data_IF_862161746369
#
_entry.id   IF_862161746369
#
_cell.length_a   1.000
_cell.length_b   1.000
_cell.length_c   1.000
_cell.angle_alpha   90.00
_cell.angle_beta   90.00
_cell.angle_gamma   90.00
#
_symmetry.space_group_name_H-M   'P 1'
#
loop_
_entity.id
_entity.type
_entity.pdbx_description
1 polymer ?
#
# COMPACT_ATOMS: atom_id res chain seq x y z
N UNK A 1 53.09 -41.35 -2.23
CA UNK A 1 52.15 -41.10 -1.39
C UNK A 1 52.68 -39.25 -0.48
N UNK A 2 52.55 -38.13 -1.18
CA UNK A 2 52.37 -37.07 -0.61
C UNK A 2 51.75 -35.86 -1.61
N UNK A 3 50.97 -35.35 -1.60
CA UNK A 3 50.79 -34.41 -2.60
C UNK A 3 51.25 -32.94 -1.08
N UNK A 4 51.54 -31.81 -2.17
CA UNK A 4 51.58 -30.73 -1.27
C UNK A 4 51.36 -29.93 -2.73
N UNK A 5 50.47 -29.18 -2.51
CA UNK A 5 49.98 -27.80 -3.48
C UNK A 5 48.48 -27.41 -2.90
N UNK A 6 48.45 -27.05 -1.94
CA UNK A 6 47.23 -25.96 -1.77
C UNK A 6 47.87 -24.89 -0.21
N UNK A 7 48.28 -23.67 -0.74
CA UNK A 7 48.58 -22.81 0.94
C UNK A 7 48.57 -21.67 -0.60
N UNK A 8 48.02 -21.35 -1.40
CA UNK A 8 47.17 -20.44 -2.23
C UNK A 8 46.40 -19.22 -1.14
N UNK A 9 44.57 -20.24 -1.02
CA UNK A 9 44.09 -19.10 -0.95
C UNK A 9 43.47 -18.58 0.70
N UNK A 10 44.19 -19.54 1.70
CA UNK A 10 43.94 -18.94 3.19
C UNK A 10 44.45 -17.06 3.38
N UNK A 11 45.79 -16.99 2.27
CA UNK A 11 46.34 -15.75 3.51
C UNK A 11 45.45 -14.23 2.42
N UNK A 12 44.98 -14.48 1.60
CA UNK A 12 44.07 -13.07 0.89
C UNK A 12 42.40 -13.17 1.97
N UNK A 13 42.37 -14.15 2.20
CA UNK A 13 41.21 -13.69 3.00
C UNK A 13 41.31 -12.90 4.87
N UNK A 14 42.56 -13.42 5.15
CA UNK A 14 42.80 -13.18 6.47
C UNK A 14 42.94 -11.56 6.32
N UNK A 15 44.13 -11.23 5.10
CA UNK A 15 44.28 -9.70 5.19
C UNK A 15 42.81 -8.80 5.00
N UNK A 16 42.22 -8.95 4.16
CA UNK A 16 40.47 -8.46 4.15
C UNK A 16 40.08 -8.25 5.34
N UNK A 17 39.71 -9.43 6.42
CA UNK A 17 39.06 -9.27 7.32
C UNK A 17 40.11 -8.33 8.44
N UNK A 18 41.27 -8.35 8.30
CA UNK A 18 42.18 -7.51 9.74
C UNK A 18 42.67 -6.26 9.13
N UNK A 19 42.27 -5.66 7.27
CA UNK A 19 41.90 -4.27 7.12
C UNK A 19 40.60 -3.81 7.91
N UNK A 20 39.77 -4.25 7.60
CA UNK A 20 38.46 -3.96 7.76
C UNK A 20 38.54 -4.10 9.92
N UNK A 21 39.41 -4.70 10.33
CA UNK A 21 39.91 -4.17 11.74
C UNK A 21 40.67 -2.91 12.13
N UNK A 22 41.29 -3.17 10.96
CA UNK A 22 42.18 -1.45 11.27
C UNK A 22 41.92 -0.08 10.52
N UNK A 23 40.40 0.01 10.75
CA UNK A 23 40.88 1.34 10.06
C UNK A 23 41.00 2.41 10.94
N UNK A 24 41.21 3.19 10.30
CA UNK A 24 41.84 4.81 11.57
C UNK A 24 40.47 5.40 11.58
N UNK A 25 40.32 5.69 13.17
CA UNK A 25 39.29 6.52 13.79
C UNK A 25 38.77 7.34 12.49
N UNK A 26 39.58 8.46 11.61
CA UNK A 26 39.21 9.32 11.02
C UNK A 26 38.60 8.54 10.12
N UNK A 27 38.40 7.55 9.53
CA UNK A 27 37.93 6.66 8.23
C UNK A 27 36.46 6.25 8.56
N UNK A 28 36.97 5.31 9.68
CA UNK A 28 35.30 5.45 10.38
C UNK A 28 34.47 6.66 9.99
N UNK A 29 34.62 7.60 10.37
CA UNK A 29 33.81 8.81 10.76
C UNK A 29 33.86 9.20 8.93
N UNK A 30 34.21 9.17 8.13
CA UNK A 30 34.07 9.45 6.68
C UNK A 30 33.22 8.49 6.11
N UNK A 31 32.98 7.46 6.34
CA UNK A 31 32.39 6.32 6.23
C UNK A 31 30.86 6.40 6.76
N UNK A 32 30.93 6.68 8.40
CA UNK A 32 29.85 7.16 8.94
C UNK A 32 29.19 8.58 8.38
N UNK A 33 29.47 9.41 7.83
CA UNK A 33 29.29 10.33 6.99
C UNK A 33 28.85 10.04 5.65
N UNK A 34 29.43 9.19 5.10
CA UNK A 34 28.66 9.02 4.01
C UNK A 34 27.34 7.74 3.82
N UNK A 35 27.45 7.07 4.92
CA UNK A 35 26.26 6.12 5.34
C UNK A 35 25.06 7.00 5.66
N UNK A 36 25.49 8.20 6.32
CA UNK A 36 24.15 9.18 6.66
C UNK A 36 23.81 10.35 5.29
N UNK A 37 24.56 10.26 4.43
CA UNK A 37 24.41 11.29 3.15
C UNK A 37 23.50 9.88 2.38
N UNK A 38 23.79 8.64 2.20
CA UNK A 38 23.19 7.87 1.83
C UNK A 38 21.64 7.54 1.62
N UNK A 39 21.64 8.00 3.20
CA UNK A 39 20.05 7.49 3.81
C UNK A 39 19.62 8.33 3.64
N UNK A 40 20.21 10.22 3.99
CA UNK A 40 19.25 11.13 3.33
C UNK A 40 18.56 11.51 1.76
N UNK A 41 19.60 10.72 1.09
CA UNK A 41 18.55 10.67 -0.46
C UNK A 41 17.80 9.95 -0.27
N UNK A 42 17.96 8.63 0.12
CA UNK A 42 16.46 7.84 -0.25
C UNK A 42 15.26 7.78 0.85
N UNK A 43 15.58 9.43 1.33
CA UNK A 43 14.01 9.60 2.28
C UNK A 43 13.52 10.46 1.49
N UNK A 44 14.08 11.17 0.28
CA UNK A 44 13.41 12.07 -1.14
C UNK A 44 12.49 11.50 -1.43
N UNK A 45 12.68 10.40 -2.21
CA UNK A 45 12.25 9.31 -3.42
C UNK A 45 10.54 9.16 -3.12
N UNK A 46 10.30 9.03 -1.79
CA UNK A 46 8.44 8.68 -1.95
C UNK A 46 7.79 9.74 -1.83
N UNK A 47 7.82 10.77 -2.33
CA UNK A 47 6.88 11.90 -2.13
C UNK A 47 6.18 12.08 -3.77
N UNK A 48 7.30 11.56 -4.97
CA UNK A 48 6.71 11.68 -5.84
C UNK A 48 5.30 9.92 -6.59
N UNK A 49 5.62 9.14 -5.84
CA UNK A 49 4.81 7.61 -5.63
C UNK A 49 3.46 8.08 -4.66
N UNK A 50 3.50 9.15 -4.05
CA UNK A 50 2.38 8.95 -3.25
C UNK A 50 1.43 10.25 -4.15
N UNK A 51 1.87 10.71 -5.08
CA UNK A 51 1.24 11.35 -5.79
C UNK A 51 -0.16 10.53 -6.43
N UNK A 52 0.75 9.64 -7.07
CA UNK A 52 0.10 8.94 -8.37
C UNK A 52 -0.66 7.82 -8.01
N UNK A 53 -0.60 7.73 -6.93
CA UNK A 53 -1.46 5.94 -6.44
C UNK A 53 -2.34 7.13 -5.66
N UNK A 54 -2.65 8.26 -5.18
CA UNK A 54 -3.76 8.83 -4.76
C UNK A 54 -4.48 9.36 -6.09
N UNK A 55 -4.08 9.42 -6.95
CA UNK A 55 -4.43 9.44 -8.40
C UNK A 55 -5.48 8.53 -8.36
N UNK A 56 -4.88 7.19 -8.70
CA UNK A 56 -5.60 6.03 -9.22
C UNK A 56 -6.42 5.43 -7.91
N UNK A 57 -6.11 5.36 -6.97
CA UNK A 57 -7.03 5.21 -5.62
C UNK A 57 -8.33 5.98 -5.62
N UNK A 58 -8.20 7.67 -6.22
CA UNK A 58 -9.37 8.73 -6.40
C UNK A 58 -10.33 8.11 -7.64
N UNK A 59 -9.91 7.80 -8.86
CA UNK A 59 -10.18 7.22 -9.64
C UNK A 59 -11.12 6.06 -9.67
N UNK A 60 -10.53 4.98 -9.10
CA UNK A 60 -10.89 3.76 -8.64
C UNK A 60 -12.37 4.16 -7.67
N UNK A 61 -12.53 4.53 -6.87
CA UNK A 61 -13.54 5.18 -6.45
C UNK A 61 -14.43 5.97 -7.07
N UNK A 62 -14.08 7.10 -7.73
CA UNK A 62 -15.12 7.69 -8.75
C UNK A 62 -15.84 6.69 -9.40
N UNK A 63 -14.74 5.79 -10.42
CA UNK A 63 -15.43 4.73 -11.41
C UNK A 63 -16.72 3.65 -10.40
N UNK A 64 -15.99 3.37 -9.07
CA UNK A 64 -17.26 2.66 -8.49
C UNK A 64 -18.34 3.35 -7.85
N UNK A 65 -18.33 4.32 -7.24
CA UNK A 65 -19.58 4.60 -7.26
C UNK A 65 -20.33 5.52 -8.27
N UNK A 66 -19.77 5.98 -9.34
CA UNK A 66 -20.34 6.23 -11.10
C UNK A 66 -21.03 4.73 -11.05
N UNK A 67 -20.41 3.40 -11.17
CA UNK A 67 -21.17 2.82 -11.68
C UNK A 67 -22.69 2.19 -10.70
N UNK A 68 -22.27 2.69 -9.27
CA UNK A 68 -23.29 2.34 -8.46
C UNK A 68 -24.40 3.15 -8.77
N UNK A 69 -24.45 4.11 -8.75
CA UNK A 69 -25.36 5.26 -9.13
C UNK A 69 -26.14 4.83 -10.68
N UNK A 70 -25.33 4.77 -11.34
CA UNK A 70 -26.30 4.05 -12.86
C UNK A 70 -26.35 2.69 -12.60
N UNK A 71 -26.50 2.22 -11.39
CA UNK A 71 -27.56 0.46 -10.76
C UNK A 71 -28.20 1.11 -10.06
N UNK A 72 -28.38 2.00 -9.03
CA UNK A 72 -29.14 2.12 -7.94
C UNK A 72 -29.71 3.75 -8.04
N UNK A 73 -29.23 4.53 -8.99
CA UNK A 73 -30.08 5.65 -9.33
C UNK A 73 -30.08 6.43 -8.18
N UNK A 74 -29.01 6.41 -7.48
CA UNK A 74 -28.94 7.56 -6.19
C UNK A 74 -28.30 8.93 -6.35
N UNK A 75 -28.92 9.91 -5.39
CA UNK A 75 -28.65 11.29 -6.13
C UNK A 75 -27.36 11.66 -5.85
N UNK A 76 -27.21 12.99 -6.84
CA UNK A 76 -25.49 13.11 -6.99
C UNK A 76 -24.94 13.44 -5.66
N UNK A 77 -25.56 14.20 -4.59
CA UNK A 77 -25.29 14.68 -3.19
C UNK A 77 -24.30 13.44 -2.30
N UNK A 78 -25.41 12.13 -2.39
CA UNK A 78 -25.02 11.09 -1.76
C UNK A 78 -23.63 10.07 -2.46
N UNK A 79 -23.91 10.51 -4.03
CA UNK A 79 -22.78 10.18 -4.80
C UNK A 79 -21.37 10.84 -5.07
N UNK A 80 -21.24 11.70 -4.24
CA UNK A 80 -20.13 12.90 -4.26
C UNK A 80 -19.78 12.30 -2.51
N UNK A 81 -20.31 12.38 -1.49
CA UNK A 81 -20.40 11.62 -0.06
C UNK A 81 -19.45 10.75 0.22
N UNK A 82 -20.19 9.43 -1.01
CA UNK A 82 -19.73 8.08 -1.12
C UNK A 82 -18.16 7.88 -2.28
N UNK A 83 -17.92 9.03 -2.41
CA UNK A 83 -16.92 9.00 -3.28
C UNK A 83 -15.44 9.70 -2.46
N UNK A 84 -15.90 10.51 -1.54
CA UNK A 84 -14.95 10.85 -0.31
C UNK A 84 -14.92 9.74 0.25
N UNK A 85 -16.01 8.97 0.99
CA UNK A 85 -15.86 7.49 1.70
C UNK A 85 -15.02 6.27 1.16
N UNK A 86 -15.29 6.09 0.08
CA UNK A 86 -14.47 4.95 -0.71
C UNK A 86 -13.09 5.70 -1.05
N UNK A 87 -12.83 6.67 -1.30
CA UNK A 87 -11.60 7.35 -1.59
C UNK A 87 -10.46 7.33 -0.10
N UNK A 88 -11.20 7.55 0.68
CA UNK A 88 -10.76 7.73 2.09
C UNK A 88 -10.63 6.78 2.87
N UNK A 89 -11.58 5.44 2.86
CA UNK A 89 -11.03 4.08 2.63
C UNK A 89 -9.73 3.61 1.99
N UNK A 90 -9.89 3.59 0.57
CA UNK A 90 -8.73 2.78 0.11
C UNK A 90 -7.46 3.76 0.74
N UNK A 91 -7.51 4.71 0.76
CA UNK A 91 -5.96 5.46 1.21
C UNK A 91 -5.79 5.11 2.74
N UNK A 92 -6.81 4.70 3.34
CA UNK A 92 -6.56 4.56 5.12
C UNK A 92 -6.03 2.87 4.74
N UNK A 93 -6.52 2.07 3.89
CA UNK A 93 -6.36 0.80 3.67
C UNK A 93 -4.54 0.68 2.86
N UNK A 94 -4.44 1.33 2.12
CA UNK A 94 -3.04 1.94 1.79
C UNK A 94 -1.80 2.10 2.86
N UNK A 95 -2.33 2.25 3.67
CA UNK A 95 -1.69 3.21 4.72
C UNK A 95 -1.19 1.64 5.76
N UNK A 96 -2.48 1.50 5.62
CA UNK A 96 -2.34 -0.35 7.03
C UNK A 96 -1.62 -0.98 5.90
N UNK A 97 -1.89 -1.60 4.76
CA UNK A 97 -0.74 -2.46 4.34
C UNK A 97 0.38 -2.02 4.04
N UNK A 98 0.94 -0.76 3.97
CA UNK A 98 2.48 0.14 4.63
C UNK A 98 2.68 -0.30 5.56
N UNK A 99 2.01 -0.58 7.20
CA UNK A 99 2.59 -0.24 8.24
C UNK A 99 3.31 -1.76 8.53
N UNK A 100 4.80 -1.80 8.64
CA UNK A 100 5.28 -2.27 9.45
C UNK A 100 4.83 -3.78 10.48
N UNK A 101 4.48 -2.43 11.33
CA UNK A 101 4.21 -3.09 12.98
C UNK A 101 2.85 -3.20 13.34
N UNK A 102 2.09 -2.85 12.41
CA UNK A 102 0.79 -2.90 12.43
C UNK A 102 -0.01 -4.31 12.29
N UNK A 103 -0.72 -4.60 12.89
CA UNK A 103 -1.84 -6.02 12.96
C UNK A 103 -2.67 -5.63 11.80
N UNK A 104 -1.81 -5.55 10.59
CA UNK A 104 -2.64 -5.44 9.40
C UNK A 104 -3.93 -6.06 9.52
N UNK A 105 -4.02 -6.94 9.61
CA UNK A 105 -5.87 -7.75 9.55
C UNK A 105 -6.58 -7.19 10.49
N UNK A 106 -6.55 -6.61 11.51
CA UNK A 106 -6.99 -6.27 12.35
C UNK A 106 -7.40 -5.02 12.11
N UNK A 107 -6.56 -4.25 11.30
CA UNK A 107 -6.77 -2.85 10.92
C UNK A 107 -7.57 -2.58 10.03
N UNK A 108 -7.24 -3.42 8.93
CA UNK A 108 -8.40 -3.46 7.43
C UNK A 108 -9.63 -3.85 8.09
N UNK A 109 -10.10 -4.97 8.79
CA UNK A 109 -11.33 -5.44 9.45
C UNK A 109 -11.88 -3.96 10.08
N UNK A 110 -11.63 -3.18 10.79
CA UNK A 110 -11.81 -1.98 11.58
C UNK A 110 -12.42 -0.98 10.33
N UNK A 111 -11.45 -0.79 9.58
CA UNK A 111 -11.53 0.12 8.34
C UNK A 111 -12.92 -0.14 7.53
N UNK A 112 -12.68 -1.69 7.24
CA UNK A 112 -14.28 -2.16 6.45
C UNK A 112 -15.87 -1.75 7.44
N UNK A 113 -15.59 -2.17 8.91
CA UNK A 113 -16.60 -1.78 9.52
C UNK A 113 -17.47 -0.06 10.06
N UNK A 114 -16.16 0.37 10.13
CA UNK A 114 -16.69 1.92 9.65
C UNK A 114 -16.84 2.46 8.48
N UNK A 115 -16.31 1.87 7.33
CA UNK A 115 -16.69 2.06 6.42
C UNK A 115 -18.37 1.59 5.85
N UNK A 116 -18.48 0.55 6.36
CA UNK A 116 -20.03 -0.31 6.30
C UNK A 116 -20.99 0.90 7.12
N UNK A 117 -20.54 0.97 8.29
CA UNK A 117 -21.13 1.85 9.36
C UNK A 117 -21.39 3.57 8.34
N UNK A 118 -20.30 4.18 7.80
CA UNK A 118 -20.67 5.51 6.72
C UNK A 118 -21.61 5.25 6.19
N UNK A 119 -21.79 4.22 4.92
CA UNK A 119 -22.35 3.69 4.11
C UNK A 119 -23.96 3.41 4.49
N UNK A 120 -24.23 3.11 5.65
CA UNK A 120 -25.52 3.15 6.22
C UNK A 120 -26.22 4.42 6.34
N UNK A 121 -25.21 5.31 6.98
CA UNK A 121 -25.66 6.93 7.57
C UNK A 121 -25.87 7.84 5.82
N UNK A 122 -25.05 7.00 4.91
CA UNK A 122 -25.45 8.17 3.62
C UNK A 122 -26.76 7.34 2.54
N UNK A 123 -26.96 6.38 2.58
CA UNK A 123 -27.64 5.59 1.80
C UNK A 123 -28.99 5.34 2.96
N UNK A 124 -29.84 5.27 2.05
CA UNK A 124 -31.08 4.96 2.91
C UNK A 124 -30.79 3.04 3.16
N UNK A 125 -32.05 2.79 3.52
CA UNK A 125 -31.52 1.31 4.15
C UNK A 125 -31.92 0.62 2.89
N UNK A 126 -32.98 0.87 1.73
CA UNK A 126 -32.93 0.11 0.42
C UNK A 126 -31.47 0.20 -0.28
N UNK A 127 -31.37 1.40 -0.37
CA UNK A 127 -30.25 1.69 -1.38
C UNK A 127 -29.04 1.56 -0.98
N UNK A 128 -28.97 1.26 0.63
CA UNK A 128 -27.87 0.30 1.18
C UNK A 128 -28.07 -1.27 0.85
N UNK A 129 -29.13 -1.62 0.83
CA UNK A 129 -29.48 -3.20 0.31
C UNK A 129 -28.62 -3.49 -0.97
N UNK A 130 -29.61 -2.78 -2.01
CA UNK A 130 -28.94 -2.67 -3.23
C UNK A 130 -27.36 -2.73 -3.73
N UNK A 131 -27.10 -1.69 -2.77
CA UNK A 131 -25.52 -1.28 -2.75
C UNK A 131 -24.93 -2.56 -2.51
N UNK A 132 -24.97 -3.45 -1.02
CA UNK A 132 -24.29 -4.67 -0.53
C UNK A 132 -24.62 -5.89 -1.97
N UNK A 133 -25.59 -5.53 -2.47
CA UNK A 133 -25.95 -6.81 -3.64
C UNK A 133 -25.49 -6.23 -4.40
N UNK A 134 -24.98 -5.45 -5.35
CA UNK A 134 -24.33 -5.22 -6.38
C UNK A 134 -23.09 -5.55 -6.03
N UNK A 135 -22.14 -4.34 -5.09
CA UNK A 135 -21.05 -5.11 -4.34
C UNK A 135 -20.43 -6.50 -4.20
N UNK A 136 -21.29 -6.91 -3.99
CA UNK A 136 -21.18 -8.71 -4.01
C UNK A 136 -21.86 -9.30 -5.07
N UNK A 137 -21.62 -8.88 -6.03
CA UNK A 137 -22.34 -9.61 -7.25
C UNK A 137 -23.42 -9.89 -7.11
N UNK A 138 -24.70 -10.25 -6.20
CA UNK A 138 -25.39 -10.58 -6.60
C UNK A 138 -26.58 -10.18 -7.33
N UNK A 139 -26.57 -8.90 -7.85
CA UNK A 139 -26.84 -8.20 -8.74
C UNK A 139 -26.07 -7.78 -9.84
N UNK A 140 -26.45 -8.28 -11.38
CA UNK A 140 -26.04 -7.84 -12.11
C UNK A 140 -26.73 -7.20 -12.87
N UNK A 141 -26.63 -6.74 -13.80
CA UNK A 141 -26.97 -5.76 -15.14
C UNK A 141 -27.00 -7.30 -16.29
N UNK A 142 -28.03 -7.35 -16.62
CA UNK A 142 -28.10 -8.96 -17.01
C UNK A 142 -29.22 -8.15 -18.40
N UNK A 143 -28.84 -8.18 -19.39
CA UNK A 143 -29.95 -7.64 -20.69
C UNK A 143 -30.58 -8.79 -20.63
N UNK A 144 -31.86 -8.44 -20.68
CA UNK A 144 -33.13 -9.22 -21.14
C UNK A 144 -33.13 -10.09 -21.89
N UNK A 145 -32.39 -10.24 -22.72
CA UNK A 145 -32.63 -11.39 -24.29
C UNK A 145 -31.26 -12.15 -23.84
N UNK A 146 -30.39 -12.56 -22.68
CA UNK A 146 -29.41 -13.22 -22.45
C UNK A 146 -29.76 -14.67 -21.39
N UNK A 147 -30.96 -15.00 -21.66
CA UNK A 147 -31.24 -16.46 -21.52
C UNK A 147 -31.53 -17.79 -22.54
#
# INVERSE_FOLDING_TARGET
>A
MKFLKSSGYVKQTAFGIVRLLTLKKDEMKKLGLLLTALIAIAAIAPAQKTGIIADVLKKSAEEKVARMQEMIGFDDNKARQLNELEFTFLLDVQKAENCCLCNRKKRIERLKQKRDQELQRILSRDEYIQYDAVENERIKKQPLWAE
#
